data_IF_677340091935
#
_entry.id   IF_677340091935
#
_cell.length_a   1.000
_cell.length_b   1.000
_cell.length_c   1.000
_cell.angle_alpha   90.00
_cell.angle_beta   90.00
_cell.angle_gamma   90.00
#
_symmetry.space_group_name_H-M   'P 1'
#
loop_
_entity.id
_entity.type
_entity.pdbx_description
1 polymer ?
#
# COMPACT_ATOMS: atom_id res chain seq x y z
N UNK A 1 34.41 11.04 37.51
CA UNK A 1 32.64 10.76 38.39
C UNK A 1 31.65 11.01 37.30
N UNK A 2 30.83 10.26 37.45
CA UNK A 2 29.53 9.71 35.94
C UNK A 2 28.16 11.04 36.53
N UNK A 3 28.42 11.80 35.40
CA UNK A 3 27.22 12.80 35.29
C UNK A 3 25.86 11.90 34.49
N UNK A 4 25.17 11.71 35.40
CA UNK A 4 23.89 10.59 34.97
C UNK A 4 22.84 11.20 34.48
N UNK A 5 22.34 10.57 33.17
CA UNK A 5 21.47 10.85 32.56
C UNK A 5 20.32 10.85 33.18
N UNK A 6 19.68 12.22 33.27
CA UNK A 6 18.12 12.06 33.73
C UNK A 6 16.91 11.34 32.88
N UNK A 7 17.16 10.32 32.69
CA UNK A 7 15.82 10.04 31.11
C UNK A 7 14.68 10.33 31.91
N UNK A 8 13.71 11.53 31.26
CA UNK A 8 12.63 11.66 31.60
C UNK A 8 11.69 10.62 31.19
N UNK A 9 11.15 9.67 32.27
CA UNK A 9 10.54 8.98 32.00
C UNK A 9 8.79 9.16 31.76
N UNK A 10 8.52 9.97 30.81
CA UNK A 10 7.55 10.05 30.47
C UNK A 10 6.78 8.54 29.72
N UNK A 11 5.93 7.93 30.14
CA UNK A 11 5.40 7.14 29.57
C UNK A 11 4.54 7.69 28.44
N UNK A 12 4.93 7.77 27.05
CA UNK A 12 4.21 8.15 26.09
C UNK A 12 2.95 7.54 26.00
N UNK A 13 1.93 8.34 26.55
CA UNK A 13 0.58 7.96 26.64
C UNK A 13 -0.47 8.39 25.23
N UNK A 14 -0.07 7.05 24.23
CA UNK A 14 -0.67 7.33 23.30
C UNK A 14 -2.47 7.82 23.00
N UNK A 15 -2.20 8.60 22.17
CA UNK A 15 -3.85 9.28 22.48
C UNK A 15 -4.77 8.16 21.90
N UNK A 16 -6.14 8.26 22.05
CA UNK A 16 -7.48 7.28 21.83
C UNK A 16 -7.31 6.95 20.22
N UNK A 17 -6.60 8.08 19.53
CA UNK A 17 -6.71 7.49 17.83
C UNK A 17 -5.25 6.80 17.51
N UNK A 18 -4.42 6.83 18.55
CA UNK A 18 -3.01 5.89 18.23
C UNK A 18 -3.28 4.63 18.02
N UNK A 19 -3.92 3.67 16.85
CA UNK A 19 -4.17 2.10 16.52
C UNK A 19 -2.78 2.57 16.05
N UNK A 20 -2.11 1.02 15.21
CA UNK A 20 -1.06 0.58 15.34
C UNK A 20 -0.22 1.36 13.91
N UNK A 21 0.16 2.41 14.33
CA UNK A 21 0.60 3.58 12.89
C UNK A 21 2.01 2.95 12.42
N UNK A 22 1.37 2.21 11.54
CA UNK A 22 2.71 1.94 10.60
C UNK A 22 3.57 3.16 9.52
N UNK A 23 3.51 4.68 10.48
CA UNK A 23 4.39 5.40 9.74
C UNK A 23 5.88 5.28 9.34
N UNK A 24 6.28 4.57 10.59
CA UNK A 24 7.94 4.24 10.46
C UNK A 24 8.11 3.23 9.18
N UNK A 25 7.01 2.39 8.64
CA UNK A 25 6.82 1.74 7.17
C UNK A 25 7.11 2.87 6.45
N UNK A 26 6.65 3.73 6.24
CA UNK A 26 6.09 4.47 5.27
C UNK A 26 5.12 4.47 4.70
N UNK A 27 4.00 4.16 5.54
CA UNK A 27 2.53 4.46 5.07
C UNK A 27 1.34 5.38 5.53
N UNK A 28 0.99 6.23 5.50
CA UNK A 28 -0.08 6.85 6.18
C UNK A 28 -0.90 6.33 6.79
N UNK A 29 -1.60 7.18 8.12
CA UNK A 29 -2.24 6.20 9.07
C UNK A 29 -4.02 6.32 8.29
N UNK A 30 -4.04 6.98 7.51
CA UNK A 30 -5.81 7.19 6.67
C UNK A 30 -5.52 5.81 5.93
N UNK A 31 -4.15 5.46 5.39
CA UNK A 31 -4.10 4.06 4.26
C UNK A 31 -4.32 2.77 5.21
N UNK A 32 -3.88 2.82 6.94
CA UNK A 32 -3.74 1.74 7.45
C UNK A 32 -4.98 0.38 6.85
N UNK A 33 -5.99 0.97 6.93
CA UNK A 33 -7.05 0.37 6.83
C UNK A 33 -7.66 -0.79 5.90
N UNK A 34 -7.12 -0.07 4.77
CA UNK A 34 -7.01 -0.52 3.13
C UNK A 34 -5.78 -1.39 2.58
N UNK A 35 -4.26 -0.75 3.52
CA UNK A 35 -3.04 -1.93 3.62
C UNK A 35 -3.46 -3.17 4.39
N UNK A 36 -4.34 -3.03 5.30
CA UNK A 36 -4.56 -4.31 6.24
C UNK A 36 -5.41 -5.31 5.02
N UNK A 37 -6.32 -4.60 4.62
CA UNK A 37 -7.56 -5.17 3.58
C UNK A 37 -6.75 -6.41 2.74
N UNK A 38 -5.84 -5.27 2.55
CA UNK A 38 -5.10 -5.84 0.94
C UNK A 38 -4.50 -6.90 1.39
N UNK A 39 -3.35 -6.87 2.63
CA UNK A 39 -2.47 -7.95 2.84
C UNK A 39 -3.20 -8.99 3.48
N UNK A 40 -4.63 -9.25 3.82
CA UNK A 40 -5.07 -10.64 4.40
C UNK A 40 -5.22 -11.58 2.73
N UNK A 41 -5.36 -10.72 1.63
CA UNK A 41 -5.36 -11.66 0.40
C UNK A 41 -4.00 -12.25 0.37
N UNK A 42 -3.02 -12.04 0.75
CA UNK A 42 -1.37 -12.25 0.67
C UNK A 42 -1.48 -13.48 1.77
N UNK A 43 -1.72 -12.93 2.80
CA UNK A 43 -1.53 -14.00 3.72
C UNK A 43 -2.40 -15.18 3.59
N UNK A 44 -3.10 -15.02 2.94
CA UNK A 44 -3.80 -16.75 2.57
C UNK A 44 -3.85 -17.20 1.43
N UNK A 45 -2.10 -16.36 0.85
CA UNK A 45 -1.86 -17.26 -0.12
C UNK A 45 -2.48 -16.90 -1.54
N UNK A 46 -3.42 -16.21 -1.94
CA UNK A 46 -4.09 -15.61 -3.02
C UNK A 46 -2.87 -15.68 -3.75
N UNK A 47 -3.29 -16.35 -5.09
CA UNK A 47 -2.15 -16.21 -6.54
C UNK A 47 -2.64 -15.11 -7.22
N UNK A 48 -1.71 -13.81 -7.48
CA UNK A 48 -2.08 -12.86 -7.95
C UNK A 48 -1.64 -12.58 -9.15
N UNK A 49 -1.90 -12.15 -10.95
CA UNK A 49 -1.22 -12.19 -11.76
C UNK A 49 -0.57 -10.99 -12.21
N UNK A 50 -0.07 -10.31 -10.94
CA UNK A 50 1.14 -8.79 -11.07
C UNK A 50 1.98 -9.63 -10.61
N UNK A 51 2.11 -10.79 -9.61
CA UNK A 51 3.37 -11.55 -9.26
C UNK A 51 4.38 -11.60 -10.05
N UNK A 52 5.72 -11.20 -10.36
CA UNK A 52 6.55 -11.83 -11.00
C UNK A 52 6.76 -11.30 -12.50
N UNK A 53 5.76 -10.13 -12.73
CA UNK A 53 5.69 -9.45 -14.16
C UNK A 53 5.97 -7.93 -14.18
N UNK A 54 6.21 -7.18 -15.18
CA UNK A 54 6.28 -6.28 -15.20
C UNK A 54 5.55 -4.95 -15.96
N UNK A 55 4.35 -5.82 -16.54
CA UNK A 55 2.91 -4.96 -17.17
C UNK A 55 2.39 -4.21 -16.13
N UNK A 56 2.12 -4.16 -15.00
CA UNK A 56 1.71 -3.24 -13.98
C UNK A 56 2.96 -1.99 -13.77
N UNK A 57 3.94 -1.93 -13.99
CA UNK A 57 4.49 -0.91 -13.64
C UNK A 57 5.24 -0.77 -14.78
N UNK A 58 4.61 -0.84 -16.28
CA UNK A 58 4.91 -0.25 -17.84
C UNK A 58 4.47 0.77 -17.85
N UNK A 59 5.47 1.88 -19.17
CA UNK A 59 4.97 3.07 -19.02
C UNK A 59 4.17 2.70 -20.73
N UNK A 60 4.42 2.00 -21.13
CA UNK A 60 3.46 1.56 -22.77
C UNK A 60 1.92 1.04 -22.58
N UNK A 61 1.36 1.98 -23.48
CA UNK A 61 -0.04 1.82 -23.25
C UNK A 61 -0.38 0.03 -23.89
N UNK A 62 0.42 -0.69 -24.78
CA UNK A 62 -0.01 -1.75 -24.59
C UNK A 62 -0.10 -2.99 -23.73
N UNK A 63 0.70 -2.52 -22.94
CA UNK A 63 1.29 -3.81 -21.60
C UNK A 63 0.47 -2.90 -20.24
N UNK A 64 0.16 -1.91 -20.29
CA UNK A 64 -1.12 -1.27 -18.97
C UNK A 64 -2.50 -1.78 -19.13
N UNK A 65 -2.41 -1.84 -20.76
CA UNK A 65 -3.62 -2.42 -21.13
C UNK A 65 -3.88 -3.56 -20.98
N UNK A 66 -2.71 -4.49 -21.32
CA UNK A 66 -2.38 -6.07 -20.42
C UNK A 66 -3.13 -6.26 -19.19
N UNK A 67 -2.47 -5.58 -18.09
CA UNK A 67 -2.23 -5.58 -16.77
C UNK A 67 -3.61 -5.27 -16.42
N UNK A 68 -4.34 -4.13 -17.08
CA UNK A 68 -5.36 -3.77 -16.16
C UNK A 68 -6.70 -5.00 -16.99
N UNK A 69 -6.57 -5.68 -17.96
CA UNK A 69 -7.58 -6.89 -18.27
C UNK A 69 -6.92 -8.47 -17.70
N UNK A 70 -6.30 -8.45 -17.40
CA UNK A 70 -5.49 -9.22 -16.27
C UNK A 70 -6.20 -9.39 -14.54
N UNK A 71 -6.23 -8.00 -14.26
CA UNK A 71 -6.91 -7.67 -13.21
C UNK A 71 -8.64 -7.95 -12.90
N UNK A 72 -9.16 -8.63 -14.12
CA UNK A 72 -10.58 -9.17 -14.41
C UNK A 72 -10.70 -10.10 -12.99
N UNK A 73 -9.81 -11.13 -12.62
CA UNK A 73 -10.22 -12.38 -11.74
C UNK A 73 -9.78 -12.67 -10.64
N UNK A 74 -8.70 -11.15 -10.22
CA UNK A 74 -7.94 -11.05 -9.34
C UNK A 74 -8.82 -10.95 -7.51
N UNK A 75 -8.57 -11.85 -7.06
CA UNK A 75 -9.82 -11.94 -5.20
C UNK A 75 -9.28 -10.16 -5.29
N UNK A 76 -7.94 -10.19 -5.10
CA UNK A 76 -7.63 -8.57 -3.86
C UNK A 76 -7.90 -7.62 -5.25
N UNK A 77 -8.91 -7.77 -6.06
CA UNK A 77 -8.80 -6.33 -7.03
C UNK A 77 -8.95 -5.02 -6.11
N UNK A 78 -10.52 -5.53 -5.27
CA UNK A 78 -11.19 -4.24 -4.85
C UNK A 78 -10.17 -3.37 -3.85
N UNK A 79 -9.79 -4.52 -3.08
CA UNK A 79 -9.01 -3.90 -2.12
C UNK A 79 -7.75 -3.34 -2.69
N UNK A 80 -6.98 -4.08 -3.44
CA UNK A 80 -5.75 -3.01 -4.30
C UNK A 80 -6.17 -1.91 -4.52
N UNK A 81 -7.63 -1.78 -5.50
CA UNK A 81 -7.34 -0.58 -5.88
C UNK A 81 -7.65 0.98 -4.71
N UNK A 82 -8.33 0.24 -3.96
CA UNK A 82 -8.79 1.04 -2.35
C UNK A 82 -7.91 1.73 -1.52
N UNK A 83 -6.79 0.89 -1.73
CA UNK A 83 -5.50 1.01 -1.31
C UNK A 83 -4.83 2.26 -1.84
N UNK A 84 -4.31 1.66 -2.78
CA UNK A 84 -4.13 2.50 -4.25
C UNK A 84 -4.65 4.29 -4.16
N UNK A 85 -5.62 4.07 -4.23
CA UNK A 85 -6.83 5.84 -3.80
C UNK A 85 -6.47 5.89 -2.61
N UNK A 86 -6.46 5.34 -1.32
CA UNK A 86 -6.28 5.77 0.12
C UNK A 86 -4.70 6.46 -0.15
N UNK A 87 -4.03 5.57 -0.51
CA UNK A 87 -2.25 6.08 -0.39
C UNK A 87 -1.66 6.94 -1.91
N UNK A 88 -2.47 7.72 -2.44
CA UNK A 88 -2.39 8.48 -3.28
C UNK A 88 -1.16 7.73 -4.19
N UNK A 89 -1.38 6.41 -4.92
CA UNK A 89 -0.47 5.85 -5.62
C UNK A 89 -0.20 6.99 -7.12
N UNK A 90 1.11 6.87 -7.75
CA UNK A 90 0.76 7.74 -8.37
C UNK A 90 1.87 7.20 -9.91
N UNK A 91 1.82 5.96 -9.91
CA UNK A 91 2.63 4.60 -10.45
C UNK A 91 2.01 3.46 -10.54
N UNK A 92 2.03 3.08 -11.82
CA UNK A 92 1.50 1.66 -12.36
C UNK A 92 -0.19 1.51 -12.17
N UNK A 93 -0.48 0.31 -12.45
CA UNK A 93 -1.66 -0.51 -12.45
C UNK A 93 -2.23 -0.95 -11.14
N UNK A 94 -3.18 -0.59 -10.62
CA UNK A 94 -3.79 -0.84 -9.44
C UNK A 94 -5.26 -1.38 -9.03
N UNK A 95 -5.66 -2.71 -8.86
CA UNK A 95 -7.29 -3.36 -8.94
C UNK A 95 -7.56 -3.06 -10.41
N UNK A 96 -6.58 -3.00 -11.71
CA UNK A 96 -7.52 -2.90 -12.96
C UNK A 96 -7.75 -1.26 -13.10
N UNK A 97 -6.77 -0.34 -12.32
CA UNK A 97 -7.00 1.04 -12.91
C UNK A 97 -5.55 1.52 -13.08
N UNK A 98 -5.45 2.58 -13.85
CA UNK A 98 -3.95 3.21 -13.85
C UNK A 98 -3.77 4.02 -13.03
N UNK A 99 -2.88 4.74 -12.43
CA UNK A 99 -3.02 5.53 -11.61
C UNK A 99 -1.28 6.18 -11.58
N UNK A 100 -1.41 5.78 -12.83
CA UNK A 100 0.66 6.90 -13.64
C UNK A 100 0.01 8.56 -13.82
N UNK A 101 0.26 9.20 -13.06
CA UNK A 101 0.21 10.70 -13.39
C UNK A 101 0.58 10.69 -14.80
N UNK A 102 0.31 11.46 -15.36
CA UNK A 102 1.51 11.55 -16.66
C UNK A 102 2.66 12.89 -16.26
N UNK A 103 3.61 12.69 -16.91
CA UNK A 103 4.41 14.14 -16.64
C UNK A 103 2.97 15.42 -17.59
N UNK A 104 3.21 16.67 -16.59
CA UNK A 104 2.67 17.57 -17.81
C UNK A 104 2.68 17.98 -18.65
#
# INVERSE_FOLDING_TARGET
>A
MSDYIKGSRLLHNPGEDEGLSLAFMGLPAASMKTWMHLQNYFAAGETTPCAGRNEWLSSRAADKQTAIRLCGDCPAKAACRDFAQTNNESFGIWGGHDFSKGKP
#
